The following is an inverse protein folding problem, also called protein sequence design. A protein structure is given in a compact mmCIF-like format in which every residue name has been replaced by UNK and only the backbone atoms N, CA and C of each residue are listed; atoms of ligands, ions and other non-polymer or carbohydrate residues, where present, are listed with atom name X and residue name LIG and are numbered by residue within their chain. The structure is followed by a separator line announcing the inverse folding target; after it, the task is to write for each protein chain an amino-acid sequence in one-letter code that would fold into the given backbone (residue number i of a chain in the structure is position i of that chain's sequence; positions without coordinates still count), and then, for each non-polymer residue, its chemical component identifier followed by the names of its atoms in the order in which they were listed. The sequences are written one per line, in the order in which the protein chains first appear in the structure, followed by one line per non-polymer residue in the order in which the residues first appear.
data_IF_070521368855
#
_entry.id   IF_070521368855
#
_cell.length_a   1.000
_cell.length_b   1.000
_cell.length_c   1.000
_cell.angle_alpha   90.00
_cell.angle_beta   90.00
_cell.angle_gamma   90.00
#
_symmetry.space_group_name_H-M   'P 1'
#
loop_
_entity.id
_entity.type
_entity.pdbx_description
1 polymer ?
#
# COMPACT_ATOMS: atom_id res chain seq x y z
N UNK A 1 -29.72 17.75 -13.21
CA UNK A 1 -29.04 18.56 -13.31
C UNK A 1 -28.27 18.43 -11.71
N UNK A 2 -27.26 18.15 -11.47
CA UNK A 2 -26.28 17.36 -10.76
C UNK A 2 -25.21 18.59 -9.96
N UNK A 3 -25.47 19.46 -8.97
CA UNK A 3 -24.60 20.32 -8.71
C UNK A 3 -22.93 19.34 -8.29
N UNK A 4 -22.13 20.07 -8.72
CA UNK A 4 -20.91 19.55 -8.22
C UNK A 4 -20.49 19.64 -6.79
N UNK A 5 -21.25 19.93 -5.49
CA UNK A 5 -20.91 19.92 -4.84
C UNK A 5 -21.50 18.78 -4.12
N UNK A 6 -22.60 17.78 -4.30
CA UNK A 6 -23.17 16.61 -4.54
C UNK A 6 -21.81 15.48 -4.21
N UNK A 7 -20.73 15.83 -3.79
CA UNK A 7 -19.70 14.79 -4.81
C UNK A 7 -18.69 14.14 -3.75
N UNK A 8 -18.87 14.04 -2.23
CA UNK A 8 -18.27 13.74 -1.11
C UNK A 8 -19.60 13.38 0.13
N UNK A 9 -19.80 12.19 -0.09
CA UNK A 9 -20.82 11.44 0.95
C UNK A 9 -19.99 12.12 2.35
N UNK A 10 -20.77 11.92 3.58
CA UNK A 10 -20.54 12.25 4.58
C UNK A 10 -19.34 11.13 5.24
N UNK A 11 -19.43 9.95 4.74
CA UNK A 11 -18.27 8.53 5.11
C UNK A 11 -17.08 9.51 4.40
N UNK A 12 -16.82 10.38 3.62
CA UNK A 12 -15.54 11.05 3.32
C UNK A 12 -14.87 12.04 4.41
N UNK A 13 -16.08 12.63 5.32
CA UNK A 13 -15.71 13.45 6.05
C UNK A 13 -15.33 12.76 7.67
N UNK A 14 -15.43 11.31 7.70
CA UNK A 14 -15.40 10.41 8.70
C UNK A 14 -14.35 11.13 9.85
N UNK A 15 -14.77 11.27 11.21
CA UNK A 15 -13.27 10.80 12.11
C UNK A 15 -12.49 9.31 11.70
N UNK A 16 -13.09 8.73 11.40
CA UNK A 16 -12.65 7.63 10.66
C UNK A 16 -11.11 7.64 9.66
N UNK A 17 -11.52 8.20 9.09
CA UNK A 17 -10.23 8.95 8.04
C UNK A 17 -8.98 10.00 9.15
N UNK A 18 -8.89 9.87 10.13
CA UNK A 18 -8.40 11.07 10.81
C UNK A 18 -6.95 9.87 11.66
N UNK A 19 -7.48 8.89 12.36
CA UNK A 19 -6.40 7.62 12.70
C UNK A 19 -5.80 6.81 11.72
N UNK A 20 -4.85 6.55 12.19
CA UNK A 20 -3.94 5.21 11.19
C UNK A 20 -4.97 3.82 10.53
N UNK A 21 -5.19 3.64 9.40
CA UNK A 21 -5.91 2.77 8.73
C UNK A 21 -5.87 1.44 9.67
N UNK A 22 -4.87 0.96 10.56
CA UNK A 22 -4.54 -0.27 11.15
C UNK A 22 -4.94 -0.63 12.53
N UNK A 23 -5.36 1.10 13.35
CA UNK A 23 -5.90 0.98 14.21
C UNK A 23 -7.53 0.41 14.72
N UNK A 24 -8.08 0.77 13.22
CA UNK A 24 -9.34 0.23 12.87
C UNK A 24 -9.53 -1.20 12.71
N UNK A 25 -9.70 -2.21 13.49
CA UNK A 25 -10.52 -3.42 13.60
C UNK A 25 -12.00 -3.30 12.69
N UNK A 26 -12.39 -4.55 12.23
CA UNK A 26 -13.67 -4.08 12.11
C UNK A 26 -14.90 -4.59 13.09
N UNK A 27 -15.96 -3.52 13.01
CA UNK A 27 -16.23 -3.75 14.28
C UNK A 27 -17.74 -4.28 14.31
N UNK A 28 -17.79 -5.58 13.31
CA UNK A 28 -19.25 -6.25 12.79
C UNK A 28 -20.20 -5.55 12.24
N UNK A 29 -20.48 -4.16 11.90
CA UNK A 29 -21.33 -3.83 11.50
C UNK A 29 -20.55 -2.71 9.66
N UNK A 30 -19.06 -2.17 10.11
CA UNK A 30 -18.45 -1.67 9.14
C UNK A 30 -17.29 -2.92 8.65
N UNK A 31 -16.68 -2.57 7.41
CA UNK A 31 -15.07 -3.33 6.56
C UNK A 31 -14.21 -2.19 7.75
N UNK A 32 -13.50 -2.88 7.95
CA UNK A 32 -12.01 -1.88 8.14
C UNK A 32 -11.66 -1.46 6.75
N UNK A 33 -10.61 0.06 7.30
CA UNK A 33 -10.44 0.74 6.10
C UNK A 33 -8.96 0.42 5.42
N UNK A 34 -9.31 0.34 4.11
CA UNK A 34 -7.95 0.29 3.13
C UNK A 34 -7.20 1.40 3.22
N UNK A 35 -5.21 0.74 3.54
CA UNK A 35 -4.96 1.81 3.71
C UNK A 35 -4.67 3.24 2.29
N UNK A 36 -4.90 2.70 1.14
CA UNK A 36 -4.71 3.13 -0.20
C UNK A 36 -5.80 4.41 -0.26
N UNK A 37 -7.02 4.40 0.56
CA UNK A 37 -7.68 5.14 0.94
C UNK A 37 -7.64 6.22 1.58
N UNK A 38 -6.67 6.62 2.52
CA UNK A 38 -6.64 7.12 4.14
C UNK A 38 -5.93 8.64 4.25
N UNK A 39 -5.17 8.66 3.35
CA UNK A 39 -4.46 9.57 3.30
C UNK A 39 -3.76 10.47 2.08
N UNK A 40 -4.72 10.48 0.79
CA UNK A 40 -4.24 11.14 -0.14
C UNK A 40 -2.62 11.10 -0.51
N UNK A 41 -2.35 9.55 -0.83
CA UNK A 41 -0.81 9.36 -0.91
C UNK A 41 -0.47 9.33 -2.62
N UNK A 42 -1.61 9.81 -3.14
CA UNK A 42 -1.44 10.38 -4.36
C UNK A 42 -0.47 11.65 -4.45
N UNK A 43 0.40 11.63 -3.52
CA UNK A 43 1.24 12.61 -3.40
C UNK A 43 1.37 13.36 -4.93
N UNK A 44 1.50 14.72 -5.10
CA UNK A 44 2.02 15.21 -6.78
C UNK A 44 2.67 14.47 -6.92
N UNK A 45 3.49 13.96 -7.64
CA UNK A 45 4.85 13.58 -8.22
C UNK A 45 4.79 15.04 -9.04
N UNK A 46 6.58 15.34 -8.48
CA UNK A 46 7.06 15.90 -9.19
C UNK A 46 7.69 15.01 -10.49
N UNK A 47 7.32 15.38 -11.60
CA UNK A 47 7.63 14.57 -12.78
C UNK A 47 9.19 14.97 -13.40
N UNK A 48 10.30 14.60 -12.31
CA UNK A 48 11.33 14.79 -13.40
C UNK A 48 11.42 13.52 -14.55
N UNK A 49 11.60 14.27 -15.51
CA UNK A 49 11.67 13.26 -16.53
C UNK A 49 12.67 12.41 -17.01
N UNK A 50 12.34 11.07 -16.11
CA UNK A 50 12.68 9.88 -15.99
C UNK A 50 11.64 8.74 -16.29
N UNK A 51 12.77 8.37 -17.24
CA UNK A 51 11.97 7.02 -17.98
C UNK A 51 11.74 5.82 -16.71
N UNK A 52 10.82 5.36 -16.54
CA UNK A 52 10.29 4.26 -15.84
C UNK A 52 9.54 3.09 -16.60
N UNK A 53 10.63 1.94 -16.55
CA UNK A 53 10.38 0.52 -17.58
C UNK A 53 8.93 0.52 -17.06
N UNK A 54 7.85 -0.09 -18.30
CA UNK A 54 6.62 -0.13 -17.86
C UNK A 54 6.37 -1.59 -16.81
N UNK A 55 6.84 -2.47 -16.69
CA UNK A 55 6.34 -3.19 -15.50
C UNK A 55 6.54 -2.87 -14.34
N UNK A 56 7.43 -2.17 -14.21
CA UNK A 56 7.63 -1.28 -12.74
C UNK A 56 7.09 -0.17 -12.32
N UNK A 57 6.33 0.64 -13.96
CA UNK A 57 5.57 1.94 -13.42
C UNK A 57 4.10 1.29 -13.33
N UNK A 58 4.14 -0.10 -13.84
CA UNK A 58 2.77 -0.92 -13.63
C UNK A 58 2.32 -1.37 -11.86
N UNK A 59 3.59 -1.63 -11.48
CA UNK A 59 3.70 -2.12 -10.55
C UNK A 59 3.45 -1.08 -9.33
N UNK A 60 4.15 0.30 -9.44
CA UNK A 60 4.17 1.23 -8.83
C UNK A 60 2.64 1.83 -8.79
N UNK A 61 1.70 1.96 -9.67
CA UNK A 61 0.40 2.37 -10.29
C UNK A 61 -0.03 1.69 -9.39
N UNK A 62 -0.69 0.05 -9.96
CA UNK A 62 -1.32 -0.85 -8.89
C UNK A 62 -1.16 -0.70 -7.53
N UNK A 63 0.10 -0.11 -6.84
CA UNK A 63 0.33 -0.28 -5.24
C UNK A 63 -0.10 0.82 -4.80
N UNK A 64 -0.03 2.29 -5.82
CA UNK A 64 -0.93 3.31 -4.96
C UNK A 64 -2.12 3.30 -5.44
N UNK A 65 -3.06 2.59 -6.68
CA UNK A 65 -4.12 2.23 -5.85
C UNK A 65 -4.69 1.92 -5.26
N UNK A 66 -4.09 0.63 -4.24
CA UNK A 66 -4.61 -0.75 -3.74
C UNK A 66 -5.21 -1.89 -4.88
N UNK A 67 -4.42 -2.06 -5.82
CA UNK A 67 -5.03 -2.99 -7.14
C UNK A 67 -4.06 -3.84 -6.78
N UNK A 68 -3.22 -4.27 -6.06
CA UNK A 68 -2.02 -5.42 -5.67
C UNK A 68 -3.05 -6.52 -4.98
N UNK A 69 -2.75 -7.63 -5.23
CA UNK A 69 -3.40 -8.62 -5.05
C UNK A 69 -2.63 -9.44 -3.30
N UNK A 70 -2.73 -8.30 -2.80
CA UNK A 70 -2.55 -8.39 -0.94
C UNK A 70 -3.94 -8.43 -0.54
N UNK A 71 -3.81 -9.49 0.66
CA UNK A 71 -5.02 -10.36 1.18
C UNK A 71 -5.88 -8.98 1.92
N UNK A 72 -5.24 -7.74 1.96
CA UNK A 72 -6.39 -6.47 2.33
C UNK A 72 -7.11 -6.14 1.41
N UNK A 73 -6.70 -6.59 -0.09
CA UNK A 73 -7.12 -5.83 -0.78
C UNK A 73 -8.10 -6.76 -1.94
N UNK A 74 -8.49 -8.08 -1.53
CA UNK A 74 -8.66 -9.54 -1.82
C UNK A 74 -10.38 -9.47 -1.49
N UNK A 75 -11.11 -9.85 -2.24
CA UNK A 75 -12.72 -9.72 -1.99
C UNK A 75 -12.45 -11.53 -1.24
N UNK A 76 -12.21 -11.34 0.14
CA UNK A 76 -11.89 -12.89 0.96
C UNK A 76 -12.97 -13.18 2.10
N UNK A 77 -13.86 -11.93 2.01
CA UNK A 77 -14.92 -12.77 3.16
C UNK A 77 -14.71 -11.90 4.60
N UNK A 78 -13.19 -12.14 4.99
CA UNK A 78 -12.46 -12.13 6.26
C UNK A 78 -12.55 -10.44 6.93
N UNK A 79 -12.74 -10.77 7.86
CA UNK A 79 -12.34 -9.20 8.23
C UNK A 79 -10.93 -8.90 8.16
N UNK A 80 -10.38 -7.45 8.70
CA UNK A 80 -8.94 -7.01 8.28
C UNK A 80 -7.61 -7.88 8.83
N UNK A 81 -8.03 -8.17 9.98
CA UNK A 81 -7.73 -8.22 10.81
C UNK A 81 -6.64 -10.04 10.86
N UNK A 82 -7.93 -10.53 10.02
CA UNK A 82 -7.76 -11.80 9.44
C UNK A 82 -6.66 -12.17 8.51
N UNK A 83 -6.57 -11.26 7.61
CA UNK A 83 -5.68 -11.44 6.39
C UNK A 83 -4.21 -11.05 6.30
N UNK A 84 -3.52 -12.35 7.02
CA UNK A 84 -2.38 -12.22 7.01
C UNK A 84 -1.49 -12.08 6.18
N UNK A 85 -0.01 -11.96 6.38
CA UNK A 85 1.01 -11.96 5.19
C UNK A 85 1.28 -13.59 4.96
N UNK A 86 1.03 -14.10 4.01
CA UNK A 86 1.29 -15.45 3.30
C UNK A 86 3.38 -15.52 2.83
N UNK A 87 3.68 -14.45 3.62
CA UNK A 87 5.36 -13.98 2.71
C UNK A 87 5.87 -14.65 4.07
N UNK A 88 6.12 -13.34 5.09
CA UNK A 88 6.46 -13.54 6.58
C UNK A 88 5.99 -14.94 7.50
N UNK A 89 5.03 -15.34 7.46
CA UNK A 89 4.48 -16.24 7.56
C UNK A 89 4.04 -15.86 9.52
N UNK A 90 4.25 -14.54 9.55
CA UNK A 90 3.31 -14.02 10.68
C UNK A 90 2.15 -13.78 11.00
N UNK A 91 1.37 -14.84 11.82
CA UNK A 91 0.21 -14.73 12.05
C UNK A 91 -0.92 -13.36 12.16
N UNK A 92 0.09 -12.53 12.96
CA UNK A 92 -0.39 -11.75 13.82
C UNK A 92 -0.20 -10.41 12.79
N UNK A 93 0.39 -10.39 11.67
CA UNK A 93 1.03 -9.80 10.53
C UNK A 93 -0.17 -9.31 9.87
N UNK A 94 -1.05 -8.46 9.67
CA UNK A 94 -2.19 -8.08 8.38
C UNK A 94 -0.91 -7.56 6.89
N UNK A 95 -1.53 -8.52 6.16
CA UNK A 95 -0.74 -8.15 4.43
C UNK A 95 -1.51 -6.84 3.56
N UNK A 96 -0.75 -5.52 3.70
CA UNK A 96 -1.26 -4.24 3.63
C UNK A 96 -0.34 -3.49 3.15
N UNK A 97 -0.34 -2.48 2.38
CA UNK A 97 0.74 -1.78 1.53
C UNK A 97 1.77 -1.16 2.44
N UNK A 98 1.47 -0.95 3.42
CA UNK A 98 2.48 -0.64 4.53
C UNK A 98 3.34 -2.00 4.99
N UNK A 99 2.88 -3.10 5.51
CA UNK A 99 3.59 -4.05 6.04
C UNK A 99 4.50 -4.64 5.01
N UNK A 100 4.38 -4.76 3.87
CA UNK A 100 4.85 -5.03 2.58
C UNK A 100 6.13 -4.22 2.16
N UNK A 101 6.11 -2.75 1.99
CA UNK A 101 6.87 -1.65 2.38
C UNK A 101 7.67 -1.48 3.36
N UNK A 102 6.89 -1.55 4.34
CA UNK A 102 7.96 -1.17 5.68
C UNK A 102 8.41 -2.34 6.84
N UNK A 103 7.85 -2.94 6.79
CA UNK A 103 7.67 -4.18 8.22
C UNK A 103 8.01 -5.36 7.88
N UNK A 104 7.78 -5.89 6.99
CA UNK A 104 7.55 -7.43 6.67
C UNK A 104 9.21 -7.76 6.53
N UNK A 105 9.51 -8.73 7.14
CA UNK A 105 10.92 -8.80 7.61
C UNK A 105 11.42 -10.05 6.18
N UNK A 106 10.17 -10.49 5.58
CA UNK A 106 10.70 -11.54 4.27
C UNK A 106 11.64 -9.90 3.26
N UNK A 107 11.19 -8.81 3.07
CA UNK A 107 11.72 -7.89 2.24
C UNK A 107 12.96 -7.02 3.07
N UNK A 108 13.73 -7.47 3.70
CA UNK A 108 14.24 -6.30 4.84
C UNK A 108 15.68 -6.21 3.83
N UNK A 109 16.11 -7.39 2.67
CA UNK A 109 16.90 -7.31 2.22
C UNK A 109 16.43 -6.66 0.69
N UNK A 110 15.75 -6.84 0.25
CA UNK A 110 15.11 -5.75 -0.71
C UNK A 110 15.11 -4.21 -0.12
N UNK A 111 14.49 -3.81 0.46
CA UNK A 111 14.82 -2.61 1.83
C UNK A 111 16.50 -2.12 1.44
N UNK A 112 17.02 -3.34 2.16
CA UNK A 112 18.59 -2.42 1.79
C UNK A 112 19.29 -2.36 0.97
N UNK A 113 19.07 -2.94 0.41
CA UNK A 113 19.43 -2.63 -1.56
C UNK A 113 18.92 -1.47 -1.97
N UNK A 114 17.90 -0.54 -1.87
CA UNK A 114 17.39 0.77 -1.90
C UNK A 114 17.44 1.43 -0.51
N UNK A 115 18.12 1.60 0.41
CA UNK A 115 18.50 2.34 1.72
C UNK A 115 18.85 3.27 1.66
N UNK A 116 19.02 4.16 0.35
CA UNK A 116 19.09 5.50 0.02
C UNK A 116 17.69 6.39 -0.42
N UNK A 117 16.93 5.28 -0.51
CA UNK A 117 15.32 5.45 -0.27
C UNK A 117 14.74 5.73 0.82
N UNK A 118 15.47 5.79 2.00
CA UNK A 118 14.64 5.72 3.51
C UNK A 118 13.75 5.08 3.51
N UNK A 119 13.74 3.76 3.11
CA UNK A 119 11.87 2.77 3.10
C UNK A 119 12.53 1.93 4.21
N UNK A 120 11.77 1.92 5.04
CA UNK A 120 11.72 1.39 6.12
C UNK A 120 10.98 1.19 7.54
N UNK A 121 10.83 0.86 8.74
CA UNK A 121 9.66 0.94 9.83
C UNK A 121 9.71 2.42 10.34
N UNK A 122 10.74 3.57 9.87
CA UNK A 122 10.90 4.80 10.33
C UNK A 122 9.88 5.63 9.58
N UNK A 123 9.52 5.43 8.70
CA UNK A 123 9.32 6.05 7.29
C UNK A 123 7.58 6.05 7.36
N UNK A 124 6.96 7.00 7.02
CA UNK A 124 5.38 7.02 6.93
C UNK A 124 5.04 6.42 5.16
N UNK A 125 4.22 6.01 4.83
CA UNK A 125 4.12 5.46 3.78
C UNK A 125 3.49 6.98 2.74
N UNK A 126 3.08 8.03 3.28
CA UNK A 126 2.98 9.36 2.69
C UNK A 126 4.92 9.87 2.48
N UNK A 127 5.73 9.66 3.16
CA UNK A 127 7.22 9.72 2.87
C UNK A 127 7.41 9.47 1.72
N UNK A 128 6.88 7.90 1.58
CA UNK A 128 7.44 6.47 0.75
C UNK A 128 7.02 7.17 -0.54
N UNK A 129 5.87 7.72 -0.33
CA UNK A 129 5.05 7.59 -1.87
C UNK A 129 5.83 9.20 -2.51
N UNK A 130 5.97 10.15 -1.64
CA UNK A 130 6.97 11.27 -2.17
C UNK A 130 8.18 11.22 -2.39
N UNK A 131 8.83 10.45 -2.51
CA UNK A 131 9.81 10.52 -3.14
C UNK A 131 10.03 10.60 -4.03
N UNK A 132 11.17 12.01 -4.64
CA UNK A 132 11.58 12.16 -6.04
C UNK A 132 11.60 11.44 -6.38
N UNK A 133 12.85 10.46 -6.58
CA UNK A 133 13.36 9.12 -7.36
C UNK A 133 12.02 8.02 -7.56
N UNK A 134 11.45 8.82 -8.61
CA UNK A 134 10.02 7.44 -8.58
C UNK A 134 10.55 6.51 -9.26
N UNK A 135 12.08 6.46 -10.08
CA UNK A 135 12.25 5.01 -11.12
C UNK A 135 12.67 3.90 -10.20
N UNK A 136 13.59 4.79 -8.85
CA UNK A 136 13.93 3.74 -7.89
C UNK A 136 12.90 2.83 -6.75
N UNK A 137 11.91 4.25 -6.58
CA UNK A 137 10.66 3.53 -5.83
C UNK A 137 9.59 2.70 -6.62
N UNK A 138 9.25 2.66 -8.18
CA UNK A 138 9.06 1.58 -8.84
C UNK A 138 9.91 0.25 -8.80
N UNK A 139 11.22 0.79 -8.78
CA UNK A 139 12.20 -0.67 -8.59
C UNK A 139 11.99 -1.69 -7.42
N UNK A 140 11.80 -0.80 -5.94
CA UNK A 140 11.93 -1.52 -5.19
C UNK A 140 10.17 -2.15 -4.94
N UNK A 141 9.44 -1.63 -5.42
CA UNK A 141 8.10 -1.52 -5.67
C UNK A 141 7.35 -3.00 -6.39
N UNK A 142 8.45 -2.83 -7.39
CA UNK A 142 8.51 -4.13 -8.21
C UNK A 142 8.89 -5.44 -8.10
N UNK A 143 10.32 -5.26 -7.82
CA UNK A 143 10.70 -6.41 -6.94
C UNK A 143 10.28 -6.79 -5.87
N UNK A 144 9.65 -6.01 -4.57
CA UNK A 144 8.66 -6.90 -3.96
C UNK A 144 7.36 -7.81 -4.33
N UNK A 145 6.78 -6.89 -5.53
CA UNK A 145 5.86 -7.58 -6.50
C UNK A 145 6.18 -9.14 -6.71
N UNK A 146 7.66 -8.94 -7.25
CA UNK A 146 7.72 -10.54 -7.62
C UNK A 146 8.45 -11.62 -7.06
N UNK A 147 8.60 -11.21 -5.75
CA UNK A 147 9.13 -11.97 -4.61
C UNK A 147 7.70 -12.29 -3.55
N UNK A 148 7.08 -11.41 -3.83
CA UNK A 148 5.34 -12.34 -3.25
C UNK A 148 4.74 -13.23 -4.13
N UNK A 149 4.53 -12.53 -5.55
CA UNK A 149 4.35 -13.63 -6.91
C UNK A 149 4.77 -15.22 -6.86
N UNK A 150 6.20 -14.66 -6.84
CA UNK A 150 7.22 -16.46 -6.56
C UNK A 150 6.72 -16.79 -5.47
N UNK A 151 6.16 -16.31 -4.13
CA UNK A 151 6.10 -17.45 -2.84
C UNK A 151 4.55 -17.53 -2.68
N UNK A 152 3.57 -16.56 -3.22
CA UNK A 152 2.00 -17.31 -2.95
C UNK A 152 1.25 -17.69 -4.64
N UNK A 153 1.87 -17.70 -5.92
CA UNK A 153 1.69 -17.39 -6.88
C UNK A 153 1.35 -16.55 -7.63
N UNK A 154 0.70 -16.72 -8.99
CA UNK A 154 -0.19 -15.73 -9.51
C UNK A 154 -1.36 -15.86 -9.27
N UNK A 155 -1.99 -15.17 -7.83
CA UNK A 155 -3.58 -15.22 -7.55
C UNK A 155 -3.87 -13.93 -7.56
#
# INVERSE_FOLDING_TARGET
MFTLEERFNEDWLSPRLLTQPRDFVSDGGKPGVKMCRHTNWMGMPQHGASYIPMPAYTSLLRFRLGAWALEVNRPNGRPREQRWCRVCNNADAVEDEYHVMMECPAYDEIRADFASLGVGQNSTMLQVMSIQDQLHLARIIHTIRKKRVSHVGRT
#
